data_IF_398333168679
#
_entry.id   IF_398333168679
#
_cell.length_a   1.000
_cell.length_b   1.000
_cell.length_c   1.000
_cell.angle_alpha   90.00
_cell.angle_beta   90.00
_cell.angle_gamma   90.00
#
_symmetry.space_group_name_H-M   'P 1'
#
loop_
_entity.id
_entity.type
_entity.pdbx_description
1 polymer ?
#
# COMPACT_ATOMS: atom_id res chain seq x y z
N UNK A 1 1.54 -24.55 -10.07
CA UNK A 1 1.16 -24.76 -8.23
C UNK A 1 -0.01 -23.62 -7.65
N UNK A 2 -1.26 -24.67 -7.02
CA UNK A 2 -2.43 -23.55 -6.60
C UNK A 2 -2.37 -22.61 -5.90
N UNK A 3 -2.69 -21.83 -5.72
CA UNK A 3 -2.76 -20.96 -4.16
C UNK A 3 -2.66 -21.48 -2.89
N UNK A 4 -3.29 -22.50 -2.62
CA UNK A 4 -3.30 -23.09 -1.64
C UNK A 4 -2.03 -23.87 -1.31
N UNK A 5 -1.60 -24.49 -2.18
CA UNK A 5 -0.56 -25.08 -2.25
C UNK A 5 0.52 -24.29 -1.83
N UNK A 6 1.06 -23.11 -2.20
CA UNK A 6 1.93 -21.70 -1.73
C UNK A 6 1.87 -21.90 -0.19
N UNK A 7 0.52 -21.51 -0.15
CA UNK A 7 0.37 -20.67 1.32
C UNK A 7 0.67 -21.97 2.15
N UNK A 8 0.98 -23.32 1.92
CA UNK A 8 0.83 -24.81 3.07
C UNK A 8 2.51 -24.50 2.78
N UNK A 9 3.18 -24.40 1.74
CA UNK A 9 4.45 -24.17 1.58
C UNK A 9 5.20 -23.07 2.37
N UNK A 10 4.80 -21.81 2.77
CA UNK A 10 4.69 -21.11 3.35
C UNK A 10 4.46 -20.58 4.90
N UNK A 11 3.21 -20.89 4.58
CA UNK A 11 2.95 -20.95 6.02
C UNK A 11 3.49 -20.92 7.76
N UNK A 12 4.80 -21.53 7.50
CA UNK A 12 5.82 -22.13 8.34
C UNK A 12 6.88 -21.01 8.46
N UNK A 13 6.97 -20.82 7.86
CA UNK A 13 8.18 -19.72 7.59
C UNK A 13 8.03 -18.44 8.47
N UNK A 14 9.34 -18.37 9.59
CA UNK A 14 9.09 -17.23 10.28
C UNK A 14 9.13 -16.01 9.80
N UNK A 15 8.31 -15.01 9.95
CA UNK A 15 8.43 -13.58 9.59
C UNK A 15 9.85 -13.04 9.88
N UNK A 16 9.79 -12.53 8.87
CA UNK A 16 11.11 -11.17 9.07
C UNK A 16 11.15 -10.71 10.85
N UNK A 17 12.06 -10.65 11.44
CA UNK A 17 12.45 -9.76 12.73
C UNK A 17 13.77 -8.81 12.57
N UNK A 18 13.24 -7.11 12.60
CA UNK A 18 14.20 -6.63 12.52
C UNK A 18 14.31 -6.38 13.92
N UNK A 19 15.56 -6.06 14.14
CA UNK A 19 15.94 -5.73 15.26
C UNK A 19 15.80 -4.38 15.82
N UNK A 20 16.16 -3.10 14.94
CA UNK A 20 15.61 -1.93 14.94
C UNK A 20 14.33 -1.64 13.87
N UNK A 21 13.38 -1.21 14.67
CA UNK A 21 12.32 -0.69 13.50
C UNK A 21 12.36 0.71 14.09
N UNK A 22 12.23 1.17 12.65
CA UNK A 22 12.62 3.42 12.66
C UNK A 22 11.31 3.72 12.85
N UNK A 23 9.95 3.05 13.66
CA UNK A 23 9.11 3.53 14.26
C UNK A 23 9.13 4.81 15.35
N UNK A 24 8.34 5.77 14.31
CA UNK A 24 8.34 7.27 15.38
C UNK A 24 7.35 7.08 16.06
N UNK A 25 7.27 8.18 17.14
CA UNK A 25 6.03 8.14 17.85
C UNK A 25 5.32 9.66 17.28
N UNK A 26 3.66 9.08 16.73
CA UNK A 26 2.82 9.83 15.33
C UNK A 26 2.44 10.93 17.14
N UNK A 27 1.61 12.35 16.60
CA UNK A 27 0.57 12.63 17.28
C UNK A 27 -0.66 12.00 17.47
N UNK A 28 -1.36 12.60 18.83
CA UNK A 28 -2.51 11.81 18.67
C UNK A 28 -3.25 11.47 17.38
N UNK A 29 -3.48 10.07 17.67
CA UNK A 29 -4.79 9.31 16.39
C UNK A 29 -5.73 10.55 15.91
N UNK A 30 -6.02 11.45 16.72
CA UNK A 30 -7.16 12.63 16.18
C UNK A 30 -7.02 13.51 15.43
N UNK A 31 -5.53 13.77 15.95
CA UNK A 31 -4.77 14.68 15.17
C UNK A 31 -4.11 14.46 14.15
N UNK A 32 -3.54 13.02 13.66
CA UNK A 32 -3.21 12.24 12.69
C UNK A 32 -3.70 12.92 11.40
N UNK A 33 -2.46 12.86 10.25
CA UNK A 33 -3.46 12.46 8.67
C UNK A 33 -2.59 11.15 8.43
N UNK A 34 -3.34 10.13 8.23
CA UNK A 34 -3.17 8.72 7.59
C UNK A 34 -3.34 8.44 6.19
N UNK A 35 -2.27 8.00 5.58
CA UNK A 35 -2.18 7.53 3.67
C UNK A 35 -1.95 6.14 3.89
N UNK A 36 -2.03 5.40 3.36
CA UNK A 36 -2.11 3.77 2.62
C UNK A 36 -0.98 3.85 1.94
N UNK A 37 -0.14 2.76 1.75
CA UNK A 37 0.54 2.00 0.78
C UNK A 37 0.64 0.66 0.41
N UNK A 38 0.15 0.50 -0.90
CA UNK A 38 -0.34 -0.42 -0.59
C UNK A 38 0.36 -1.63 -1.61
N UNK A 39 0.51 -2.44 -1.67
CA UNK A 39 1.07 -3.20 -2.57
C UNK A 39 0.27 -3.96 -3.93
N UNK A 40 -0.87 -3.78 -3.62
CA UNK A 40 -2.19 -4.05 -4.80
C UNK A 40 -1.89 -3.50 -6.13
N UNK A 41 -0.47 -3.13 -6.46
CA UNK A 41 -0.30 -2.76 -7.77
C UNK A 41 -0.93 -2.17 -8.26
N UNK A 42 -2.05 -1.03 -7.70
CA UNK A 42 -2.93 -0.01 -8.36
C UNK A 42 -2.27 1.10 -9.15
N UNK A 43 -2.74 2.05 -9.63
CA UNK A 43 -2.71 3.01 -10.30
C UNK A 43 -3.93 3.38 -10.90
N UNK A 44 -3.90 4.73 -11.74
CA UNK A 44 -5.10 5.49 -12.22
C UNK A 44 -5.33 5.26 -13.61
N UNK A 45 -6.18 5.14 -14.51
CA UNK A 45 -5.76 4.96 -15.74
C UNK A 45 -4.76 5.55 -17.06
N UNK A 46 -4.48 6.81 -16.50
CA UNK A 46 -3.84 8.06 -17.22
C UNK A 46 -2.53 7.67 -16.63
N UNK A 47 -1.81 6.35 -15.88
CA UNK A 47 -0.59 6.28 -15.72
C UNK A 47 0.13 5.11 -15.81
N UNK A 48 1.31 5.21 -15.80
CA UNK A 48 1.74 4.09 -16.37
C UNK A 48 1.41 2.64 -15.53
N UNK A 49 1.42 1.30 -16.37
CA UNK A 49 1.47 -0.15 -15.67
C UNK A 49 2.64 -0.33 -14.63
N UNK A 50 2.14 -1.30 -14.43
CA UNK A 50 3.21 -1.99 -13.03
C UNK A 50 4.32 -2.87 -14.50
N UNK A 51 5.75 -2.75 -14.29
CA UNK A 51 6.56 -3.65 -14.97
C UNK A 51 7.03 -4.21 -14.24
N UNK A 52 7.25 -5.98 -14.93
CA UNK A 52 6.97 -7.05 -13.77
C UNK A 52 8.02 -7.32 -12.71
N UNK A 53 9.24 -6.19 -13.24
CA UNK A 53 10.26 -5.84 -12.21
C UNK A 53 10.10 -4.38 -11.82
N UNK A 54 9.01 -4.11 -11.33
CA UNK A 54 8.54 -2.47 -11.43
C UNK A 54 9.14 -2.61 -9.21
N UNK A 55 9.97 -1.79 -9.08
CA UNK A 55 10.72 -1.18 -8.34
C UNK A 55 10.07 0.04 -7.69
N UNK A 56 9.31 0.84 -8.23
CA UNK A 56 8.72 2.25 -8.27
C UNK A 56 7.59 2.21 -7.94
N UNK A 57 7.30 3.00 -7.15
CA UNK A 57 5.59 3.32 -7.40
C UNK A 57 4.58 4.26 -7.72
N UNK A 58 3.44 4.19 -7.42
CA UNK A 58 2.26 5.16 -8.46
C UNK A 58 1.67 5.80 -7.35
N UNK A 59 1.22 6.71 -7.56
CA UNK A 59 0.48 8.37 -6.66
C UNK A 59 -1.08 7.65 -6.74
N UNK A 60 -1.44 7.17 -6.09
CA UNK A 60 -3.33 7.59 -5.90
C UNK A 60 -3.63 8.60 -5.26
N UNK A 61 -4.34 9.80 -6.73
CA UNK A 61 -5.48 10.53 -5.81
C UNK A 61 -6.67 9.80 -5.06
N UNK A 62 -6.38 10.85 -3.81
CA UNK A 62 -8.21 10.40 -3.20
C UNK A 62 -8.88 11.22 -3.44
N UNK A 63 -8.90 12.19 -4.42
CA UNK A 63 -9.70 12.65 -5.30
C UNK A 63 -10.87 11.73 -6.27
N UNK A 64 -10.22 11.06 -6.32
CA UNK A 64 -10.60 9.44 -6.99
C UNK A 64 -10.67 8.35 -6.96
N UNK A 65 -11.90 7.27 -6.92
CA UNK A 65 -11.85 6.24 -7.31
C UNK A 65 -11.68 4.89 -8.08
N UNK A 66 -11.44 5.31 -9.37
CA UNK A 66 -11.06 4.77 -10.88
C UNK A 66 -9.84 3.84 -10.68
N UNK A 67 -9.13 3.29 -9.61
CA UNK A 67 -8.29 2.71 -9.06
C UNK A 67 -8.33 1.42 -10.53
N UNK A 68 -7.26 0.88 -11.26
CA UNK A 68 -7.08 0.13 -11.64
C UNK A 68 -5.92 -0.83 -11.29
N UNK A 69 -5.52 -2.13 -11.67
CA UNK A 69 -4.94 -3.14 -10.69
C UNK A 69 -4.29 -3.60 -12.18
N UNK A 70 -2.74 -3.21 -11.95
CA UNK A 70 -1.25 -3.20 -13.00
C UNK A 70 -0.77 -5.42 -12.40
N UNK A 71 -1.55 -6.17 -11.45
CA UNK A 71 -0.77 -7.36 -10.74
C UNK A 71 -0.68 -7.92 -12.13
N UNK A 72 0.67 -8.92 -12.43
CA UNK A 72 1.20 -9.24 -13.45
C UNK A 72 0.89 -11.15 -13.23
N UNK A 73 0.63 -11.32 -11.94
CA UNK A 73 0.53 -12.66 -11.81
C UNK A 73 -0.91 -13.43 -11.81
N UNK A 74 -1.20 -14.35 -12.66
CA UNK A 74 -2.23 -15.40 -13.54
C UNK A 74 -2.51 -15.94 -11.86
N UNK A 75 -2.07 -15.99 -10.81
CA UNK A 75 -2.51 -16.54 -9.65
C UNK A 75 -3.33 -15.72 -8.86
N UNK A 76 -2.95 -14.28 -8.64
CA UNK A 76 -3.96 -13.21 -8.44
C UNK A 76 -5.43 -13.21 -8.55
N UNK A 77 -6.11 -13.54 -7.51
CA UNK A 77 -7.73 -12.82 -7.35
C UNK A 77 -7.78 -11.67 -7.36
N UNK A 78 -8.36 -11.52 -8.88
CA UNK A 78 -9.07 -9.98 -8.62
C UNK A 78 -10.55 -9.99 -8.24
N UNK A 79 -11.05 -10.90 -8.14
CA UNK A 79 -12.32 -11.03 -7.64
C UNK A 79 -12.90 -10.05 -6.74
N UNK A 80 -11.80 -9.89 -5.16
CA UNK A 80 -12.51 -9.23 -3.89
C UNK A 80 -12.01 -7.78 -4.29
N UNK A 81 -11.23 -7.57 -5.29
CA UNK A 81 -10.94 -5.40 -5.64
C UNK A 81 -12.24 -5.67 -6.37
N UNK A 82 -11.89 -6.20 -7.22
CA UNK A 82 -13.65 -6.16 -8.13
C UNK A 82 -14.76 -5.97 -7.51
N UNK A 83 -15.05 -6.73 -6.63
CA UNK A 83 -16.36 -6.63 -5.46
C UNK A 83 -16.35 -5.30 -4.69
N UNK A 84 -14.97 -5.69 -3.88
CA UNK A 84 -14.91 -4.33 -3.05
C UNK A 84 -13.63 -3.73 -2.75
N UNK A 85 -13.27 -2.19 -3.35
CA UNK A 85 -11.57 -1.68 -3.65
C UNK A 85 -11.06 -1.63 -2.34
N UNK A 86 -11.80 -1.88 -1.21
CA UNK A 86 -11.82 -1.89 0.35
C UNK A 86 -11.43 -2.88 0.88
N UNK A 87 -11.11 -4.36 0.13
CA UNK A 87 -10.35 -5.35 0.20
C UNK A 87 -8.89 -4.93 0.55
N UNK A 88 -8.25 -3.77 -0.75
CA UNK A 88 -6.68 -3.79 -0.81
C UNK A 88 -6.17 -2.51 -0.58
N UNK A 89 -7.72 -1.21 -0.77
CA UNK A 89 -6.83 0.06 -0.48
C UNK A 89 -8.57 0.51 0.01
N UNK A 90 -8.65 0.51 1.77
CA UNK A 90 -9.46 0.60 2.48
C UNK A 90 -9.92 2.23 2.76
N UNK A 91 -9.21 2.93 2.04
CA UNK A 91 -10.13 4.59 1.91
C UNK A 91 -10.91 5.00 2.70
N UNK A 92 -11.85 4.46 2.14
CA UNK A 92 -13.43 4.70 2.57
C UNK A 92 -13.79 4.22 4.01
N UNK A 93 -12.71 3.31 4.39
CA UNK A 93 -13.03 3.17 5.94
C UNK A 93 -12.12 4.30 6.41
N UNK A 94 -11.28 4.66 5.95
CA UNK A 94 -10.29 6.04 6.49
C UNK A 94 -11.45 7.13 6.43
N UNK A 95 -11.85 7.82 5.49
CA UNK A 95 -12.85 8.67 5.37
C UNK A 95 -13.95 8.35 6.84
N UNK A 96 -14.55 7.12 7.04
CA UNK A 96 -15.51 6.90 7.89
C UNK A 96 -14.62 7.36 9.09
N UNK A 97 -13.58 6.80 9.43
CA UNK A 97 -13.21 6.66 10.25
C UNK A 97 -12.66 8.62 11.32
N UNK A 98 -12.34 9.13 9.98
CA UNK A 98 -11.92 11.03 10.07
C UNK A 98 -13.22 11.42 10.06
N UNK A 99 -14.53 11.53 9.43
CA UNK A 99 -15.83 11.35 9.68
C UNK A 99 -16.13 11.63 11.21
N UNK A 100 -15.84 10.32 12.08
CA UNK A 100 -16.09 10.20 13.44
C UNK A 100 -14.72 11.07 14.55
N UNK A 101 -13.99 11.73 13.98
CA UNK A 101 -12.62 12.33 14.56
C UNK A 101 -11.81 11.35 15.23
N UNK A 102 -11.84 9.91 14.48
CA UNK A 102 -11.24 8.58 15.06
C UNK A 102 -9.70 9.26 14.92
N UNK A 103 -9.47 9.49 13.61
CA UNK A 103 -8.11 10.04 12.99
C UNK A 103 -8.27 11.20 12.35
N UNK A 104 -7.59 12.55 12.52
CA UNK A 104 -7.45 13.32 12.34
C UNK A 104 -8.42 13.41 10.50
N UNK A 105 -7.70 13.14 9.39
CA UNK A 105 -7.68 13.20 8.07
C UNK A 105 -7.09 12.20 7.44
N UNK A 106 -7.69 11.93 6.40
CA UNK A 106 -7.26 10.86 5.14
C UNK A 106 -6.00 12.04 4.30
N UNK A 107 -5.24 11.44 4.02
CA UNK A 107 -4.23 12.16 3.41
C UNK A 107 -4.92 12.06 1.60
N UNK A 108 -4.93 13.06 1.09
CA UNK A 108 -4.97 13.63 -0.41
C UNK A 108 -3.79 12.55 -1.35
N UNK A 109 -3.35 12.21 -0.81
CA UNK A 109 -2.40 11.16 -1.76
C UNK A 109 -1.97 9.68 -1.16
N UNK A 110 -2.03 8.35 -1.51
CA UNK A 110 -1.44 7.31 -1.26
C UNK A 110 -0.30 6.76 -2.06
N UNK A 111 0.17 5.83 -1.79
CA UNK A 111 1.22 4.93 -3.21
C UNK A 111 0.89 3.94 -3.64
N UNK A 112 1.16 3.00 -3.95
CA UNK A 112 1.20 2.18 -4.53
C UNK A 112 2.25 0.97 -5.28
N UNK A 113 2.39 0.21 -4.69
CA UNK A 113 4.01 -0.69 -5.61
C UNK A 113 3.05 -2.12 -5.97
N UNK A 114 4.35 -2.72 -6.79
CA UNK A 114 4.03 -4.31 -7.41
C UNK A 114 4.35 -5.17 -5.83
N UNK A 115 3.51 -6.01 -5.99
CA UNK A 115 3.82 -6.89 -4.44
C UNK A 115 4.71 -8.37 -5.18
N UNK A 116 4.77 -8.31 -6.17
CA UNK A 116 5.85 -9.16 -7.20
C UNK A 116 7.48 -8.48 -7.00
N UNK A 117 7.95 -8.00 -5.97
CA UNK A 117 9.16 -7.53 -5.19
C UNK A 117 10.53 -8.78 -5.84
N UNK A 118 11.42 -8.51 -6.53
CA UNK A 118 12.22 -9.76 -7.07
C UNK A 118 13.47 -8.73 -6.69
N UNK A 119 13.85 -7.55 -6.53
CA UNK A 119 14.56 -6.40 -5.90
C UNK A 119 14.41 -5.75 -4.56
N UNK A 120 14.82 -6.57 -3.52
CA UNK A 120 14.04 -5.81 -2.49
C UNK A 120 15.60 -4.65 -1.91
N UNK A 121 16.59 -4.78 -2.61
CA UNK A 121 17.51 -3.48 -2.37
C UNK A 121 17.38 -2.22 -2.73
N UNK A 122 16.58 -2.11 -4.02
CA UNK A 122 15.95 -1.13 -4.80
C UNK A 122 15.01 -0.54 -4.16
N UNK A 123 14.22 -1.22 -3.45
CA UNK A 123 12.86 -0.90 -2.82
C UNK A 123 13.52 -0.04 -1.35
N UNK A 124 14.39 -0.50 -0.67
CA UNK A 124 15.02 -0.62 0.57
C UNK A 124 15.72 0.73 0.85
N UNK A 125 16.61 0.80 -0.80
CA UNK A 125 17.86 1.76 -0.35
C UNK A 125 17.05 2.94 -1.55
N UNK A 126 16.01 3.06 -2.60
CA UNK A 126 15.82 3.87 -3.59
C UNK A 126 14.36 4.32 -3.42
N UNK A 127 13.07 3.39 -3.79
CA UNK A 127 12.19 3.95 -4.15
C UNK A 127 11.41 4.41 -2.95
N UNK A 128 11.27 3.60 -1.05
CA UNK A 128 10.94 3.01 0.06
C UNK A 128 11.19 4.42 0.20
N UNK A 129 12.57 4.85 0.62
CA UNK A 129 13.03 6.43 0.77
C UNK A 129 12.40 7.55 0.26
N UNK A 130 12.35 7.09 -0.86
CA UNK A 130 11.70 8.24 -1.80
C UNK A 130 10.41 8.87 -1.52
N UNK A 131 9.01 7.65 -1.57
CA UNK A 131 8.41 7.77 -1.08
C UNK A 131 7.39 7.97 0.06
N UNK A 132 8.23 7.42 1.30
CA UNK A 132 8.54 7.79 2.44
C UNK A 132 8.12 9.56 2.79
N UNK A 133 9.65 10.32 1.83
CA UNK A 133 9.95 11.65 1.52
C UNK A 133 8.36 12.17 0.83
N UNK A 134 8.47 11.89 -0.31
CA UNK A 134 7.00 12.33 -0.69
C UNK A 134 5.96 12.13 0.19
N UNK A 135 5.27 11.47 0.82
CA UNK A 135 4.39 11.46 1.47
C UNK A 135 4.35 12.24 3.15
N UNK A 136 5.71 12.29 3.57
CA UNK A 136 5.73 12.91 5.01
C UNK A 136 5.92 14.51 4.05
N UNK A 137 6.17 15.07 2.92
CA UNK A 137 6.19 16.77 2.48
C UNK A 137 4.70 16.44 2.05
N UNK A 138 3.73 15.69 2.46
CA UNK A 138 2.50 15.79 2.31
C UNK A 138 2.06 16.27 3.79
N UNK A 139 2.84 16.15 4.50
CA UNK A 139 2.41 15.96 6.00
C UNK A 139 1.68 14.95 6.78
N UNK A 140 1.64 13.48 6.20
CA UNK A 140 1.18 12.33 6.60
C UNK A 140 2.10 12.14 7.82
N UNK A 141 1.31 11.76 8.97
CA UNK A 141 1.98 11.06 10.29
C UNK A 141 2.20 9.68 10.36
N UNK A 142 1.32 8.86 10.01
CA UNK A 142 0.70 7.75 9.78
C UNK A 142 0.39 7.15 8.63
N UNK A 143 0.83 5.83 8.27
CA UNK A 143 1.04 5.23 6.43
C UNK A 143 0.46 3.75 7.65
N UNK A 144 -0.77 3.59 6.87
CA UNK A 144 -1.36 2.28 7.19
C UNK A 144 -0.69 1.26 5.32
N UNK A 145 -0.32 -0.23 6.20
CA UNK A 145 0.37 -0.56 5.03
C UNK A 145 -0.76 -2.23 4.44
N UNK A 146 -1.01 -2.22 3.39
CA UNK A 146 -1.74 -2.91 3.12
C UNK A 146 -0.89 -4.46 1.89
N UNK A 147 -0.57 -5.07 2.71
CA UNK A 147 0.02 -5.77 1.46
C UNK A 147 -0.69 -7.13 0.90
N UNK A 148 -0.89 -7.06 -0.23
CA UNK A 148 -1.21 -8.13 -1.34
C UNK A 148 -0.57 -8.83 -1.52
#
# INVERSE_FOLDING_TARGET
MADSDIKALTESLPGESFEVTAFTTPPPRADATVAIVTTASLHHPGQDDFAVMDTGYRILDDSRRDYVTGHWSPNFDGSGFAYDMNTVLPVDRLDELADRGVIGRVADQHLAYAGNQFELSALRMDSGPSGAKFLRDQGVDVVLLTPV
#
